data_IF_163474404189
#
_entry.id   IF_163474404189
#
_cell.length_a   1.000
_cell.length_b   1.000
_cell.length_c   1.000
_cell.angle_alpha   90.00
_cell.angle_beta   90.00
_cell.angle_gamma   90.00
#
_symmetry.space_group_name_H-M   'P 1'
#
loop_
_entity.id
_entity.type
_entity.pdbx_description
1 polymer ?
#
# COMPACT_ATOMS: atom_id res chain seq x y z
N UNK A 1 4.62 -13.22 -11.35
CA UNK A 1 3.34 -12.92 -11.08
C UNK A 1 2.42 -14.56 -10.66
N UNK A 2 2.24 -15.13 -11.13
CA UNK A 2 1.93 -16.66 -10.52
C UNK A 2 1.58 -17.21 -9.85
N UNK A 3 2.74 -17.48 -9.36
CA UNK A 3 3.05 -18.08 -7.79
C UNK A 3 1.95 -17.34 -6.84
N UNK A 4 2.37 -15.87 -6.55
CA UNK A 4 1.64 -14.56 -6.18
C UNK A 4 -0.13 -15.33 -6.03
N UNK A 5 -0.73 -15.21 -7.46
CA UNK A 5 -1.87 -15.45 -7.68
C UNK A 5 -2.71 -16.41 -6.99
N UNK A 6 -2.08 -17.95 -7.43
CA UNK A 6 -2.36 -19.32 -7.60
C UNK A 6 -2.48 -19.42 -6.33
N UNK A 7 -1.01 -19.67 -5.55
CA UNK A 7 -0.58 -20.72 -4.15
C UNK A 7 -0.31 -19.65 -3.36
N UNK A 8 -0.45 -18.28 -3.25
CA UNK A 8 0.12 -16.86 -2.41
C UNK A 8 0.86 -17.25 -1.66
N UNK A 9 2.15 -17.34 -2.87
CA UNK A 9 3.56 -17.31 -3.00
C UNK A 9 4.40 -16.07 -3.59
N UNK A 10 5.47 -15.76 -2.62
CA UNK A 10 6.38 -14.74 -3.77
C UNK A 10 8.10 -15.28 -3.14
N UNK A 11 8.93 -15.16 -4.10
CA UNK A 11 9.99 -16.04 -4.01
C UNK A 11 9.89 -17.79 -2.91
N UNK A 12 9.20 -18.38 -3.58
CA UNK A 12 8.80 -19.52 -2.77
C UNK A 12 8.02 -19.58 -1.18
N UNK A 13 8.19 -18.19 -0.91
CA UNK A 13 7.76 -18.06 0.55
C UNK A 13 5.62 -17.62 0.84
N UNK A 14 5.58 -18.28 1.36
CA UNK A 14 3.80 -17.57 1.29
C UNK A 14 3.90 -16.25 1.89
N UNK A 15 2.70 -15.55 1.08
CA UNK A 15 2.30 -14.27 1.49
C UNK A 15 1.08 -14.18 2.85
N UNK A 16 0.46 -13.02 3.09
CA UNK A 16 -0.72 -13.02 3.99
C UNK A 16 -2.03 -13.76 3.41
N UNK A 17 -2.80 -14.15 4.69
CA UNK A 17 -3.64 -14.86 4.20
C UNK A 17 -4.90 -14.09 4.45
N UNK A 18 -4.94 -12.85 4.26
CA UNK A 18 -6.40 -11.86 4.75
C UNK A 18 -7.47 -12.09 3.47
N UNK A 19 -8.58 -11.67 3.72
CA UNK A 19 -9.54 -11.98 2.38
C UNK A 19 -9.35 -11.48 1.41
N UNK A 20 -8.24 -10.54 0.98
CA UNK A 20 -7.95 -9.60 -0.02
C UNK A 20 -6.52 -10.05 -0.80
N UNK A 21 -6.25 -11.36 -0.36
CA UNK A 21 -4.87 -11.36 -0.91
C UNK A 21 -5.42 -11.91 -1.70
N UNK A 22 -4.14 -11.71 -3.04
CA UNK A 22 -4.17 -12.19 -4.69
C UNK A 22 -4.78 -13.39 -5.08
N UNK A 23 -4.54 -14.22 -4.40
CA UNK A 23 -4.58 -16.00 -4.30
C UNK A 23 -6.03 -15.97 -4.38
N UNK A 24 -7.00 -15.31 -3.35
CA UNK A 24 -8.32 -15.51 -2.57
C UNK A 24 -9.45 -14.44 -3.14
N UNK A 25 -8.83 -13.75 -4.59
CA UNK A 25 -9.55 -12.76 -5.33
C UNK A 25 -9.42 -13.23 -6.71
N UNK A 26 -8.99 -13.53 -6.72
CA UNK A 26 -8.73 -14.26 -8.48
C UNK A 26 -9.85 -15.17 -9.36
N UNK A 27 -10.44 -15.92 -8.71
CA UNK A 27 -11.26 -16.72 -9.53
C UNK A 27 -12.72 -16.53 -8.76
N UNK A 28 -13.63 -16.00 -9.74
CA UNK A 28 -15.01 -16.10 -9.51
C UNK A 28 -15.98 -17.73 -9.65
N UNK A 29 -17.32 -17.91 -8.42
CA UNK A 29 -18.14 -18.93 -8.40
C UNK A 29 -18.72 -19.20 -9.58
N UNK A 30 -18.92 -18.09 -10.26
CA UNK A 30 -20.27 -18.39 -11.70
C UNK A 30 -19.45 -16.87 -12.19
N UNK A 31 -19.95 -16.84 -13.98
CA UNK A 31 -19.90 -16.24 -14.93
C UNK A 31 -20.71 -14.57 -13.64
N UNK A 32 -20.17 -13.69 -14.33
CA UNK A 32 -20.49 -11.93 -13.55
C UNK A 32 -21.15 -12.28 -11.80
N UNK A 33 -20.73 -13.63 -11.30
CA UNK A 33 -20.75 -13.55 -9.59
C UNK A 33 -20.06 -12.36 -9.03
N UNK A 34 -20.35 -12.08 -7.98
CA UNK A 34 -19.77 -10.90 -6.91
C UNK A 34 -18.94 -11.34 -5.81
N UNK A 35 -18.94 -13.71 -6.03
CA UNK A 35 -18.68 -14.18 -4.97
C UNK A 35 -17.42 -14.87 -5.12
N UNK A 36 -16.46 -14.36 -4.55
CA UNK A 36 -15.39 -14.80 -4.96
C UNK A 36 -14.78 -16.97 -4.36
N UNK A 37 -14.50 -17.53 -5.52
CA UNK A 37 -14.42 -18.88 -5.42
C UNK A 37 -13.10 -19.16 -4.44
N UNK A 38 -13.94 -20.46 -3.12
CA UNK A 38 -12.18 -20.95 -3.05
C UNK A 38 -11.08 -21.81 -3.75
N UNK A 39 -11.61 -22.32 -5.25
CA UNK A 39 -10.52 -22.92 -5.66
C UNK A 39 -11.01 -22.84 -6.99
N UNK A 40 -9.84 -22.47 -7.62
CA UNK A 40 -9.73 -22.05 -9.22
C UNK A 40 -11.14 -22.79 -10.15
N UNK A 41 -11.58 -22.05 -10.96
CA UNK A 41 -12.87 -22.34 -11.68
C UNK A 41 -12.40 -21.41 -13.10
N UNK A 42 -13.40 -21.73 -14.19
CA UNK A 42 -13.45 -21.04 -15.50
C UNK A 42 -13.18 -19.43 -15.21
N UNK A 43 -14.15 -19.00 -14.13
CA UNK A 43 -13.84 -17.49 -14.54
C UNK A 43 -13.02 -16.96 -13.72
N UNK A 44 -12.13 -15.86 -13.76
CA UNK A 44 -11.38 -15.06 -13.26
C UNK A 44 -11.73 -13.71 -13.17
N UNK A 45 -11.69 -12.89 -11.81
CA UNK A 45 -11.96 -11.71 -11.44
C UNK A 45 -11.21 -10.73 -12.29
N UNK A 46 -10.04 -10.99 -12.50
CA UNK A 46 -8.68 -9.91 -13.68
C UNK A 46 -8.32 -11.21 -14.26
N UNK A 47 -7.25 -10.18 -15.13
CA UNK A 47 -5.38 -10.82 -15.39
C UNK A 47 -4.50 -10.13 -14.81
N UNK A 48 -4.22 -11.26 -14.11
CA UNK A 48 -2.76 -10.79 -13.51
C UNK A 48 -1.66 -10.16 -14.40
N UNK A 49 -1.60 -8.75 -13.95
CA UNK A 49 -0.23 -8.10 -14.25
C UNK A 49 1.27 -7.60 -13.46
N UNK A 50 0.64 -7.37 -12.78
CA UNK A 50 1.54 -6.58 -11.11
C UNK A 50 1.63 -6.54 -10.19
N UNK A 51 2.21 -6.88 -9.69
CA UNK A 51 2.47 -6.61 -8.07
C UNK A 51 3.22 -6.07 -7.54
N UNK A 52 3.41 -5.55 -5.79
CA UNK A 52 4.83 -4.55 -5.54
C UNK A 52 3.83 -5.04 -3.81
N UNK A 53 5.10 -4.27 -3.31
CA UNK A 53 4.99 -4.14 -2.02
C UNK A 53 6.01 -2.66 -1.26
N UNK A 54 4.78 -1.67 -0.87
CA UNK A 54 5.51 -0.71 -0.58
C UNK A 54 5.38 -0.49 1.14
N UNK A 55 6.36 0.06 1.52
CA UNK A 55 7.18 0.74 2.84
C UNK A 55 7.46 2.00 2.94
N UNK A 56 8.05 2.08 4.03
CA UNK A 56 8.93 3.27 4.80
C UNK A 56 10.26 3.89 3.63
N UNK A 57 10.38 4.84 3.13
CA UNK A 57 11.36 5.27 2.34
C UNK A 57 12.53 6.23 4.00
N UNK A 58 13.18 6.35 3.97
CA UNK A 58 14.34 7.25 4.91
C UNK A 58 15.47 7.63 3.86
N UNK A 59 15.59 8.35 5.02
CA UNK A 59 17.14 9.50 4.62
C UNK A 59 18.01 9.02 5.38
N UNK A 60 19.08 7.66 5.27
CA UNK A 60 20.02 7.24 6.45
C UNK A 60 20.96 8.07 6.67
N UNK A 61 21.24 9.58 5.44
CA UNK A 61 22.17 10.15 5.73
C UNK A 61 21.51 11.02 6.69
N UNK A 62 20.57 11.05 7.20
CA UNK A 62 19.71 11.86 8.18
C UNK A 62 19.36 11.56 9.78
N UNK A 63 19.07 10.15 9.33
CA UNK A 63 18.58 9.60 10.39
C UNK A 63 20.06 8.30 11.25
N UNK A 64 20.41 8.76 12.32
CA UNK A 64 21.31 8.11 13.11
C UNK A 64 21.26 6.94 13.71
N UNK A 65 20.16 6.63 13.44
CA UNK A 65 19.66 5.01 14.02
C UNK A 65 18.87 4.25 13.50
N UNK A 66 18.52 2.75 13.65
CA UNK A 66 17.97 2.02 12.84
C UNK A 66 16.06 2.66 12.62
N UNK A 67 15.63 2.08 11.80
CA UNK A 67 14.16 2.13 11.69
C UNK A 67 13.60 0.93 11.20
N UNK A 68 12.64 0.55 12.04
CA UNK A 68 12.45 -1.12 11.92
C UNK A 68 10.92 -1.19 12.00
N UNK A 69 10.49 0.06 12.30
CA UNK A 69 8.92 0.05 12.50
C UNK A 69 7.86 0.87 11.78
N UNK A 70 6.63 0.71 11.33
CA UNK A 70 5.95 1.20 10.88
C UNK A 70 5.16 2.95 11.81
N UNK A 71 5.52 2.74 12.66
CA UNK A 71 5.36 3.71 14.52
C UNK A 71 6.26 4.55 13.94
N UNK A 72 7.59 4.54 13.39
CA UNK A 72 7.82 5.48 13.26
C UNK A 72 7.28 6.67 12.45
N UNK A 73 6.61 6.29 11.51
CA UNK A 73 5.87 7.92 11.15
C UNK A 73 5.48 8.79 12.09
N UNK A 74 4.90 7.95 12.93
CA UNK A 74 4.05 9.18 14.59
C UNK A 74 5.02 9.17 15.12
N UNK A 75 6.41 8.68 15.49
CA UNK A 75 7.39 9.24 16.21
C UNK A 75 7.17 10.59 16.55
N UNK A 76 7.43 10.99 17.69
CA UNK A 76 7.41 12.64 18.10
C UNK A 76 9.22 13.32 17.69
N UNK A 77 10.32 12.14 17.54
CA UNK A 77 11.34 12.48 16.79
C UNK A 77 11.66 12.85 15.68
N UNK A 78 10.77 12.51 15.15
CA UNK A 78 10.60 13.19 13.44
C UNK A 78 9.06 14.23 13.42
N UNK A 79 8.97 14.99 14.99
CA UNK A 79 7.78 15.89 14.39
C UNK A 79 8.49 16.70 13.15
N UNK A 80 7.16 17.43 12.48
CA UNK A 80 7.47 17.77 11.22
C UNK A 80 8.44 17.61 10.18
N UNK A 81 8.91 16.26 9.80
CA UNK A 81 9.90 15.52 8.91
C UNK A 81 9.24 14.22 8.36
N UNK A 82 7.92 14.09 8.76
CA UNK A 82 7.33 12.85 8.35
C UNK A 82 6.66 13.23 7.12
N UNK A 83 6.30 12.15 5.93
CA UNK A 83 4.91 12.31 5.16
C UNK A 83 4.06 10.92 5.23
N UNK A 84 2.93 11.05 4.40
CA UNK A 84 2.12 9.78 4.12
C UNK A 84 1.58 10.19 2.77
N UNK A 85 1.31 8.97 2.65
CA UNK A 85 0.23 8.86 1.18
C UNK A 85 -1.09 9.06 1.41
N UNK A 86 -1.34 10.16 0.46
CA UNK A 86 -2.52 11.12 0.92
C UNK A 86 -3.59 10.76 -0.69
N UNK A 87 -3.86 9.21 -0.97
CA UNK A 87 -4.84 8.69 -1.53
C UNK A 87 -5.85 7.83 -0.71
N UNK A 88 -7.19 8.12 -0.53
CA UNK A 88 -7.59 7.39 0.54
C UNK A 88 -7.87 5.90 1.17
N UNK A 89 -7.99 5.03 -0.48
CA UNK A 89 -7.62 3.83 -0.52
C UNK A 89 -6.55 3.19 -0.47
N UNK A 90 -5.67 3.65 -0.39
CA UNK A 90 -4.42 3.06 -0.17
C UNK A 90 -3.49 4.07 1.05
N UNK A 91 -3.55 5.03 1.23
CA UNK A 91 -2.78 5.55 2.44
C UNK A 91 -3.56 5.32 3.68
N UNK A 92 -4.63 5.07 3.71
CA UNK A 92 -5.25 4.32 5.35
C UNK A 92 -4.97 3.03 5.46
N UNK A 93 -4.42 2.47 4.24
CA UNK A 93 -3.78 1.01 4.86
C UNK A 93 -2.13 1.55 4.83
N UNK A 94 -1.43 2.30 4.72
CA UNK A 94 -0.40 2.51 5.48
C UNK A 94 -0.56 3.18 6.94
N UNK A 95 -1.45 3.97 6.69
CA UNK A 95 -1.83 4.46 8.54
C UNK A 95 -2.72 3.05 9.64
N UNK A 96 -2.68 2.28 8.74
CA UNK A 96 -2.72 1.01 9.42
C UNK A 96 -2.12 0.35 10.00
N UNK A 97 -1.39 0.42 8.83
CA UNK A 97 0.14 -0.34 9.64
C UNK A 97 0.72 0.47 10.64
N UNK A 98 0.65 1.34 10.95
CA UNK A 98 1.27 2.61 11.86
C UNK A 98 0.47 2.37 13.26
N UNK A 99 -1.01 2.33 13.05
CA UNK A 99 -1.42 2.22 13.98
C UNK A 99 -1.16 0.91 14.88
N UNK A 100 -1.15 0.08 14.10
CA UNK A 100 -0.67 -1.79 14.49
C UNK A 100 0.64 -2.07 15.21
N UNK A 101 1.26 -1.09 14.82
CA UNK A 101 2.79 -0.96 14.87
C UNK A 101 2.95 -0.48 16.38
N UNK A 102 1.87 0.84 16.09
CA UNK A 102 1.86 1.02 17.56
C UNK A 102 1.10 0.21 18.93
N UNK A 103 0.66 -0.63 18.34
CA UNK A 103 -0.17 -1.47 19.35
C UNK A 103 -1.23 -1.13 19.73
N UNK A 104 -1.71 0.11 18.71
CA UNK A 104 -3.20 0.57 18.88
C UNK A 104 -4.32 -0.22 18.88
N UNK A 105 -4.35 -0.95 17.73
CA UNK A 105 -4.99 -1.72 17.59
C UNK A 105 -5.03 -3.13 16.15
N UNK A 106 -5.08 -3.89 16.32
CA UNK A 106 -4.83 -5.17 15.75
C UNK A 106 -6.27 -5.72 14.36
N UNK A 107 -5.79 -5.31 13.49
CA UNK A 107 -6.49 -5.60 12.08
C UNK A 107 -6.59 -6.82 11.77
N UNK A 108 -7.77 -7.29 11.37
CA UNK A 108 -7.86 -8.57 10.50
C UNK A 108 -7.88 -8.74 8.67
N UNK A 109 -8.64 -7.84 8.64
CA UNK A 109 -7.81 -7.38 7.32
C UNK A 109 -7.82 -6.29 7.04
N UNK A 110 -6.59 -5.86 6.64
CA UNK A 110 -6.18 -4.37 6.51
C UNK A 110 -6.61 -3.38 5.18
N UNK A 111 -6.99 -4.63 4.26
CA UNK A 111 -7.71 -4.42 2.31
C UNK A 111 -9.10 -3.97 2.65
N UNK A 112 -9.63 -5.21 3.91
CA UNK A 112 -10.85 -5.44 4.33
C UNK A 112 -11.78 -4.62 5.75
N UNK A 113 -10.89 -3.35 5.99
CA UNK A 113 -11.18 -2.87 7.10
C UNK A 113 -13.01 -2.59 7.30
N UNK A 114 -13.37 -2.46 9.02
CA UNK A 114 -14.66 -2.50 9.22
C UNK A 114 -14.48 -0.91 9.31
N UNK A 115 -15.95 -0.21 9.13
CA UNK A 115 -16.58 1.31 9.56
C UNK A 115 -16.12 1.47 10.96
N UNK A 116 -15.72 0.70 12.19
CA UNK A 116 -15.25 1.53 13.40
C UNK A 116 -13.46 1.20 13.58
N UNK A 117 -13.06 0.61 12.27
CA UNK A 117 -11.30 0.57 12.07
C UNK A 117 -10.44 1.63 11.32
N UNK A 118 -11.78 1.93 10.12
CA UNK A 118 -11.71 3.11 9.54
C UNK A 118 -11.58 4.29 10.63
N UNK A 119 -12.11 4.49 11.16
CA UNK A 119 -13.07 5.72 11.79
C UNK A 119 -11.39 5.76 13.20
N UNK A 120 -11.31 4.63 13.57
CA UNK A 120 -9.71 5.26 14.32
C UNK A 120 -8.55 5.39 13.51
N UNK A 121 -8.86 4.38 12.84
CA UNK A 121 -7.39 5.13 11.84
C UNK A 121 -7.77 6.77 11.35
N UNK A 122 -8.61 6.92 11.08
CA UNK A 122 -8.51 8.09 10.51
C UNK A 122 -8.55 9.59 11.89
N UNK A 123 -9.38 8.60 12.73
CA UNK A 123 -9.07 9.24 14.08
C UNK A 123 -7.21 9.97 14.23
N UNK A 124 -6.63 8.85 14.52
CA UNK A 124 -5.12 8.40 14.22
C UNK A 124 -4.68 9.43 13.70
N UNK A 125 -4.48 10.00 12.95
CA UNK A 125 -4.33 10.51 11.59
C UNK A 125 -4.33 11.66 11.30
N UNK A 126 -6.15 12.13 12.15
CA UNK A 126 -6.16 14.20 12.30
C UNK A 126 -5.49 14.06 13.47
N UNK A 127 -5.11 13.24 14.35
CA UNK A 127 -4.86 13.83 15.61
C UNK A 127 -3.37 14.23 15.54
N UNK A 128 -2.28 12.99 14.62
CA UNK A 128 -1.03 13.59 14.32
C UNK A 128 -1.09 14.62 13.28
N UNK A 129 -1.96 14.81 12.60
CA UNK A 129 -2.28 15.84 11.38
C UNK A 129 -2.15 17.15 12.51
N UNK A 130 -3.32 17.14 13.60
CA UNK A 130 -2.94 18.44 14.95
C UNK A 130 -2.26 18.23 15.44
N UNK A 131 -1.05 17.75 15.88
CA UNK A 131 -0.17 17.86 16.51
C UNK A 131 1.00 18.16 15.82
N UNK A 132 0.95 18.11 14.24
CA UNK A 132 2.00 18.75 13.77
C UNK A 132 2.92 17.89 13.36
N UNK A 133 2.65 16.48 13.38
CA UNK A 133 3.62 15.18 13.27
C UNK A 133 4.06 15.14 11.39
N UNK A 134 3.09 15.88 10.53
CA UNK A 134 3.42 15.60 9.10
C UNK A 134 3.93 16.73 8.42
N UNK A 135 5.13 16.64 7.79
CA UNK A 135 5.47 17.50 7.02
C UNK A 135 4.55 17.75 5.65
N UNK A 136 4.03 16.84 5.11
CA UNK A 136 3.28 16.85 3.89
C UNK A 136 2.14 15.85 4.15
N UNK A 137 1.07 15.95 3.09
CA UNK A 137 0.71 14.65 3.23
C UNK A 137 0.61 14.67 1.37
N UNK A 138 1.73 13.42 0.64
CA UNK A 138 2.04 13.40 -0.71
C UNK A 138 0.81 12.35 -1.25
N UNK A 139 0.41 13.01 -2.66
CA UNK A 139 -0.15 12.55 -3.27
C UNK A 139 -0.18 11.63 -5.07
N UNK A 140 1.40 11.97 -5.17
CA UNK A 140 1.94 11.82 -6.85
C UNK A 140 3.11 11.70 -6.71
N UNK A 141 3.60 10.97 -7.44
CA UNK A 141 5.40 10.06 -7.64
C UNK A 141 6.17 11.21 -7.68
N UNK A 142 6.03 12.71 -7.94
CA UNK A 142 7.06 13.62 -8.04
C UNK A 142 6.87 14.88 -6.62
N UNK A 143 5.99 14.36 -6.04
CA UNK A 143 5.85 15.25 -4.96
C UNK A 143 6.16 14.20 -3.73
N UNK A 144 6.45 12.57 -3.69
CA UNK A 144 7.20 11.97 -3.00
C UNK A 144 8.68 11.88 -3.09
N UNK A 145 9.56 12.05 -4.37
CA UNK A 145 10.49 12.04 -4.39
C UNK A 145 11.09 13.55 -4.24
N UNK A 146 10.70 14.77 -4.56
CA UNK A 146 10.82 15.80 -4.18
C UNK A 146 11.11 16.31 -2.64
N UNK A 147 9.91 15.96 -1.83
CA UNK A 147 10.14 15.77 -0.10
C UNK A 147 11.18 14.90 0.41
N UNK A 148 11.61 13.50 0.02
CA UNK A 148 13.01 13.24 0.31
C UNK A 148 14.12 13.67 -0.19
N UNK A 149 14.03 14.40 -1.50
CA UNK A 149 15.53 14.75 -2.12
C UNK A 149 15.62 16.04 -1.41
N UNK A 150 14.98 16.85 -1.60
CA UNK A 150 14.75 18.16 -0.49
C UNK A 150 15.62 17.78 1.11
N UNK A 151 15.31 16.88 1.43
CA UNK A 151 15.66 16.53 2.69
C UNK A 151 14.44 17.22 4.04
N UNK A 152 13.29 18.09 3.42
CA UNK A 152 11.95 18.20 4.14
C UNK A 152 11.43 17.06 4.78
N UNK A 153 11.45 16.08 4.51
CA UNK A 153 11.17 14.99 4.72
C UNK A 153 11.91 13.52 4.79
N UNK A 154 12.31 12.89 6.66
CA UNK A 154 13.10 12.27 6.16
C UNK A 154 12.82 11.03 6.70
N UNK A 155 11.38 10.67 6.98
CA UNK A 155 10.47 9.15 6.76
C UNK A 155 9.61 9.53 6.28
N UNK A 156 8.78 8.35 5.02
CA UNK A 156 7.68 8.75 4.29
C UNK A 156 7.11 7.26 4.02
N UNK A 157 5.72 6.67 4.19
CA UNK A 157 5.47 6.04 3.00
C UNK A 157 6.03 6.17 1.70
N UNK A 158 6.44 5.37 1.02
CA UNK A 158 6.86 5.36 -0.44
C UNK A 158 7.14 4.32 -1.48
N UNK A 159 6.90 4.08 -2.44
CA UNK A 159 6.68 3.47 -3.26
C UNK A 159 8.58 3.59 -4.23
N UNK A 160 9.01 2.04 -4.19
CA UNK A 160 9.94 1.53 -4.51
C UNK A 160 10.73 2.23 -5.14
N UNK A 161 9.69 2.97 -6.66
CA UNK A 161 10.43 3.34 -7.43
C UNK A 161 10.67 4.86 -7.10
N UNK A 162 10.03 5.03 -6.76
CA UNK A 162 10.37 6.60 -6.06
C UNK A 162 11.68 6.52 -5.39
N UNK A 163 11.94 5.55 -4.42
CA UNK A 163 13.03 5.65 -4.04
C UNK A 163 14.43 5.50 -4.71
N UNK A 164 14.01 4.45 -6.03
CA UNK A 164 15.36 4.47 -6.82
C UNK A 164 15.72 6.04 -7.69
N UNK A 165 14.37 6.62 -7.96
CA UNK A 165 14.49 8.19 -8.26
C UNK A 165 15.01 9.00 -7.37
N UNK A 166 14.98 9.07 -6.09
CA UNK A 166 15.93 9.71 -5.51
C UNK A 166 17.77 9.35 -5.19
N UNK A 167 17.50 8.01 -5.26
CA UNK A 167 18.67 7.45 -5.55
C UNK A 167 19.77 8.00 -6.92
N UNK A 168 19.01 7.66 -8.24
CA UNK A 168 19.38 8.40 -9.05
C UNK A 168 19.94 9.73 -9.03
N UNK A 169 19.39 10.68 -8.00
CA UNK A 169 19.71 11.78 -8.03
C UNK A 169 21.19 12.24 -6.80
N UNK A 170 22.17 10.79 -6.73
CA UNK A 170 22.89 11.06 -5.53
C UNK A 170 22.62 11.16 -4.38
N UNK A 171 21.53 11.05 -3.53
CA UNK A 171 20.77 11.14 -2.47
C UNK A 171 20.96 9.97 -1.94
N UNK A 172 21.20 9.66 -0.90
CA UNK A 172 21.05 8.76 0.10
C UNK A 172 19.43 8.77 0.42
N UNK A 173 18.71 7.23 -0.20
CA UNK A 173 17.38 7.13 -0.04
C UNK A 173 17.42 5.28 0.48
N UNK A 174 16.91 4.71 1.79
CA UNK A 174 16.26 3.49 1.64
C UNK A 174 15.35 2.88 2.15
N UNK A 175 15.14 2.01 0.89
CA UNK A 175 13.38 1.29 1.11
C UNK A 175 13.67 0.38 2.24
N UNK A 176 12.76 0.39 3.48
CA UNK A 176 12.83 -0.34 4.75
C UNK A 176 12.22 -1.49 4.95
N UNK A 177 13.12 -2.61 5.33
CA UNK A 177 12.44 -3.95 5.68
C UNK A 177 12.02 -3.78 6.81
N UNK A 178 11.04 -3.47 7.44
CA UNK A 178 10.15 -3.39 8.62
C UNK A 178 9.83 -4.76 9.17
N UNK A 179 9.76 -4.65 10.81
CA UNK A 179 9.13 -5.86 10.93
C UNK A 179 8.23 -6.24 11.17
N UNK A 180 7.05 -4.70 10.72
CA UNK A 180 5.32 -5.18 10.33
C UNK A 180 5.41 -5.38 8.98
N UNK A 181 6.13 -6.06 8.36
CA UNK A 181 6.30 -6.06 6.84
C UNK A 181 5.77 -5.22 5.94
N UNK A 182 5.91 -5.46 4.85
CA UNK A 182 5.34 -4.38 4.00
C UNK A 182 3.35 -4.38 3.41
N UNK A 183 3.23 -3.23 2.82
CA UNK A 183 2.03 -3.26 2.18
C UNK A 183 2.07 -3.96 0.83
N UNK A 184 1.39 -5.10 0.56
CA UNK A 184 1.60 -5.55 -0.66
C UNK A 184 0.43 -5.31 -1.34
N UNK A 185 0.04 -4.82 -3.02
CA UNK A 185 -0.47 -5.08 -3.79
C UNK A 185 -0.36 -5.50 -5.03
N UNK A 186 -1.07 -6.29 -5.70
CA UNK A 186 -1.51 -6.51 -6.95
C UNK A 186 -2.53 -6.14 -8.22
N UNK A 187 -2.39 -5.83 -8.87
CA UNK A 187 -3.25 -5.11 -10.22
C UNK A 187 -3.68 -6.19 -10.96
N UNK A 188 -4.49 -6.04 -12.31
CA UNK A 188 -4.62 -6.60 -13.11
C UNK A 188 -5.52 -5.83 -14.08
N UNK A 189 -5.90 -6.55 -15.30
CA UNK A 189 -6.80 -6.20 -15.99
C UNK A 189 -7.97 -6.64 -15.72
N UNK A 190 -8.84 -6.07 -15.47
CA UNK A 190 -10.10 -6.73 -15.36
C UNK A 190 -11.20 -5.71 -16.53
N UNK A 191 -12.37 -7.07 -16.90
CA UNK A 191 -13.54 -6.28 -17.56
C UNK A 191 -14.46 -5.54 -16.90
N UNK A 192 -15.01 -4.32 -17.34
CA UNK A 192 -15.97 -3.62 -16.35
C UNK A 192 -17.15 -4.54 -16.82
N UNK A 193 -17.86 -4.08 -16.03
CA UNK A 193 -19.50 -4.73 -16.13
C UNK A 193 -19.94 -3.68 -17.20
N UNK A 194 -19.85 -2.59 -17.50
CA UNK A 194 -20.21 -1.31 -18.23
C UNK A 194 -20.02 -1.88 -19.92
N UNK A 195 -21.01 -2.10 -20.55
CA UNK A 195 -20.59 -2.39 -21.81
C UNK A 195 -19.49 -1.43 -22.57
N UNK A 196 -18.75 -2.06 -23.15
CA UNK A 196 -17.91 -1.13 -24.10
C UNK A 196 -18.29 -0.92 -25.52
N UNK A 197 -18.55 0.09 -25.99
CA UNK A 197 -19.47 -0.25 -27.42
C UNK A 197 -18.09 0.58 -28.40
N UNK A 198 -17.74 0.05 -29.77
CA UNK A 198 -17.24 0.57 -30.43
C UNK A 198 -18.02 2.00 -31.13
N UNK A 199 -17.39 2.80 -32.19
CA UNK A 199 -17.73 3.74 -32.92
C UNK A 199 -19.05 3.18 -33.68
N UNK A 200 -19.36 2.26 -34.06
CA UNK A 200 -20.46 1.85 -34.59
C UNK A 200 -21.74 1.31 -33.28
N UNK A 201 -21.37 1.86 -32.15
CA UNK A 201 -22.49 1.28 -31.21
C UNK A 201 -22.95 -0.39 -31.31
N UNK A 202 -21.72 -1.55 -31.40
CA UNK A 202 -21.54 -2.36 -31.39
C UNK A 202 -20.96 -2.62 -29.64
N UNK A 203 -21.61 -3.68 -29.12
CA UNK A 203 -21.18 -4.26 -27.77
C UNK A 203 -19.80 -4.77 -28.09
N UNK A 204 -18.10 -4.66 -27.25
CA UNK A 204 -17.15 -5.30 -27.33
C UNK A 204 -17.40 -5.83 -26.12
N UNK A 205 -18.13 -7.07 -26.23
CA UNK A 205 -18.16 -8.53 -25.44
C UNK A 205 -17.10 -8.54 -24.01
#
# INVERSE_FOLDING_TARGET
ITPLFLKGEVAGKKVGDQGTAPHKVLYLEAEKSKVFAKSPTQFMSLIPTVYNADTLGIRPDLIKRPIESWAELLNPEFKGKTAILNIPSIGIMDAAMVVEAKGIHKYKDKGNMTKAEIDLTIKTLIEAKKAGQFRALWKDFNESVNLMSSGEVVIQSMWSPAVTAVRSKGIACTFQPLKGGYRAWAAGFGLPTTMLIDAQGCELG
#
